data_IF_281220469723
#
_entry.id   IF_281220469723
#
_cell.length_a   1.000
_cell.length_b   1.000
_cell.length_c   1.000
_cell.angle_alpha   90.00
_cell.angle_beta   90.00
_cell.angle_gamma   90.00
#
_symmetry.space_group_name_H-M   'P 1'
#
loop_
_entity.id
_entity.type
_entity.pdbx_description
1 polymer ?
#
# COMPACT_ATOMS: atom_id res chain seq x y z
N UNK A 1 -52.14 -28.24 -3.94
CA UNK A 1 -50.38 -28.23 -4.17
C UNK A 1 -49.78 -27.03 -4.45
N UNK A 2 -48.99 -26.10 -2.98
CA UNK A 2 -48.67 -25.47 -3.66
C UNK A 2 -47.17 -25.22 -4.10
N UNK A 3 -46.83 -25.05 -4.85
CA UNK A 3 -45.33 -25.19 -5.35
C UNK A 3 -44.39 -23.42 -4.86
N UNK A 4 -43.74 -23.74 -3.63
CA UNK A 4 -42.91 -22.32 -2.98
C UNK A 4 -41.47 -22.28 -4.40
N UNK A 5 -42.01 -21.01 -4.82
CA UNK A 5 -40.84 -20.64 -5.67
C UNK A 5 -39.82 -20.00 -4.78
N UNK A 6 -38.70 -20.70 -4.28
CA UNK A 6 -37.93 -20.04 -3.28
C UNK A 6 -36.62 -19.36 -4.53
N UNK A 7 -36.55 -18.27 -4.81
CA UNK A 7 -35.95 -17.58 -5.46
C UNK A 7 -34.14 -17.15 -4.78
N UNK A 8 -33.69 -17.94 -4.82
CA UNK A 8 -31.73 -17.72 -4.21
C UNK A 8 -31.79 -16.50 -4.84
N UNK A 9 -31.60 -14.95 -4.66
CA UNK A 9 -30.50 -14.40 -4.73
C UNK A 9 -29.18 -14.21 -4.52
N UNK A 10 -28.72 -14.99 -5.42
CA UNK A 10 -27.49 -15.29 -4.99
C UNK A 10 -26.68 -13.42 -5.62
N UNK A 11 -26.90 -12.85 -4.37
CA UNK A 11 -26.08 -11.22 -4.32
C UNK A 11 -24.47 -11.78 -4.58
N UNK A 12 -24.21 -10.98 -5.84
CA UNK A 12 -22.59 -11.52 -6.55
C UNK A 12 -22.05 -10.25 -5.72
N UNK A 13 -21.69 -10.59 -4.39
CA UNK A 13 -20.32 -9.97 -3.62
C UNK A 13 -19.24 -9.86 -4.91
N UNK A 14 -19.27 -8.90 -5.24
CA UNK A 14 -18.32 -8.37 -6.45
C UNK A 14 -17.24 -8.01 -4.77
N UNK A 15 -16.40 -9.63 -4.69
CA UNK A 15 -15.19 -9.49 -3.52
C UNK A 15 -13.96 -8.60 -4.97
N UNK A 16 -13.84 -7.21 -4.64
CA UNK A 16 -13.35 -6.41 -5.43
C UNK A 16 -11.86 -6.71 -3.76
N UNK A 17 -11.02 -7.52 -4.34
CA UNK A 17 -10.06 -7.55 -3.36
C UNK A 17 -8.95 -6.71 -3.74
N UNK A 18 -8.29 -6.69 -2.35
CA UNK A 18 -7.65 -5.13 -2.30
C UNK A 18 -6.12 -5.59 -3.16
N UNK A 19 -5.67 -4.88 -3.33
CA UNK A 19 -4.29 -4.91 -4.27
C UNK A 19 -3.15 -5.91 -3.52
N UNK A 20 -2.53 -6.62 -4.28
CA UNK A 20 -1.77 -8.30 -3.93
C UNK A 20 -0.79 -7.65 -4.38
N UNK A 21 0.10 -6.63 -4.42
CA UNK A 21 1.67 -6.73 -5.00
C UNK A 21 2.34 -7.81 -4.18
N UNK A 22 3.37 -8.12 -5.25
CA UNK A 22 4.02 -9.65 -4.74
C UNK A 22 3.17 -10.61 -4.72
N UNK A 23 2.02 -11.05 -4.79
CA UNK A 23 1.01 -12.09 -3.93
C UNK A 23 0.58 -11.41 -2.86
N UNK A 24 0.73 -10.54 -2.01
CA UNK A 24 0.80 -10.50 -0.65
C UNK A 24 -0.75 -9.86 -0.82
N UNK A 25 -1.63 -9.66 -0.57
CA UNK A 25 -2.71 -8.97 -0.35
C UNK A 25 -3.05 -8.06 0.83
N UNK A 26 -3.34 -6.66 0.23
CA UNK A 26 -3.46 -5.85 1.31
C UNK A 26 -4.42 -6.01 2.45
N UNK A 27 -4.27 -5.70 3.37
CA UNK A 27 -5.19 -5.77 5.08
C UNK A 27 -5.48 -7.10 4.91
N UNK A 28 -4.53 -8.31 4.53
CA UNK A 28 -4.82 -9.59 4.94
C UNK A 28 -3.32 -10.34 4.93
N UNK A 29 -2.44 -9.89 4.10
CA UNK A 29 -1.09 -10.96 4.19
C UNK A 29 -0.78 -10.43 5.56
N UNK A 30 0.01 -11.39 6.41
CA UNK A 30 0.44 -11.39 7.65
C UNK A 30 2.32 -10.87 7.42
N UNK A 31 2.98 -10.31 8.47
CA UNK A 31 4.31 -10.62 8.34
C UNK A 31 4.83 -12.26 8.46
N UNK A 32 4.22 -12.87 8.92
CA UNK A 32 4.84 -14.34 8.56
C UNK A 32 4.77 -15.04 7.18
N UNK A 33 3.98 -14.97 6.76
CA UNK A 33 3.76 -15.18 5.29
C UNK A 33 4.99 -14.09 3.95
N UNK A 34 5.23 -13.04 4.40
CA UNK A 34 5.84 -12.37 3.74
C UNK A 34 7.45 -12.75 4.20
N UNK A 35 7.64 -12.51 5.59
CA UNK A 35 9.12 -13.09 6.13
C UNK A 35 9.21 -14.26 5.36
N UNK A 36 8.67 -15.43 5.33
CA UNK A 36 8.63 -16.91 4.74
C UNK A 36 8.63 -17.01 3.68
N UNK A 37 8.32 -15.48 2.72
CA UNK A 37 9.08 -15.82 1.35
C UNK A 37 10.49 -15.17 0.92
N UNK A 38 10.70 -14.51 2.13
CA UNK A 38 11.47 -13.31 1.71
C UNK A 38 12.59 -13.81 3.34
N UNK A 39 13.00 -14.53 3.27
CA UNK A 39 13.53 -14.89 4.06
C UNK A 39 15.04 -13.72 4.74
N UNK A 40 15.83 -13.36 3.82
CA UNK A 40 16.76 -12.22 3.73
C UNK A 40 16.53 -10.81 4.09
N UNK A 41 15.23 -10.90 4.72
CA UNK A 41 15.03 -9.43 4.87
C UNK A 41 15.71 -8.47 6.35
N UNK A 42 16.00 -7.21 6.20
CA UNK A 42 16.39 -6.66 7.28
C UNK A 42 14.80 -5.81 8.36
N UNK A 43 14.85 -6.02 9.29
CA UNK A 43 13.72 -5.26 10.13
C UNK A 43 14.51 -3.92 10.22
N UNK A 44 13.74 -2.92 9.68
CA UNK A 44 13.95 -1.73 10.47
C UNK A 44 13.69 -0.69 11.16
N UNK A 45 12.78 -1.38 12.04
CA UNK A 45 12.37 -1.22 13.28
C UNK A 45 10.81 -0.81 13.06
N UNK A 46 9.94 -0.45 13.62
CA UNK A 46 8.62 -0.11 13.76
C UNK A 46 8.29 1.37 12.99
N UNK A 47 7.07 1.31 11.80
CA UNK A 47 6.40 2.19 11.31
C UNK A 47 6.53 3.56 12.34
N UNK A 48 6.98 4.27 12.29
CA UNK A 48 6.79 5.33 12.80
C UNK A 48 5.41 6.04 12.70
N UNK A 49 4.44 5.77 11.66
CA UNK A 49 3.22 6.18 11.71
C UNK A 49 2.59 5.11 12.44
N UNK A 50 2.64 3.41 11.81
CA UNK A 50 1.54 2.58 11.80
C UNK A 50 1.56 1.76 13.17
N UNK A 51 3.07 1.70 13.39
CA UNK A 51 3.90 1.83 14.71
C UNK A 51 3.79 -0.08 14.88
N UNK A 52 3.46 -0.59 13.81
CA UNK A 52 3.87 -2.32 13.14
C UNK A 52 5.17 -2.15 12.61
N UNK A 53 5.76 -3.75 12.46
CA UNK A 53 6.96 -3.64 11.90
C UNK A 53 7.12 -3.30 10.51
N UNK A 54 8.08 -2.97 10.48
CA UNK A 54 9.04 -2.60 9.06
C UNK A 54 9.95 -3.46 8.58
N UNK A 55 10.38 -3.97 7.19
CA UNK A 55 11.20 -5.36 6.92
C UNK A 55 11.65 -4.36 5.36
N UNK A 56 12.49 -4.43 5.03
CA UNK A 56 13.18 -4.70 3.49
C UNK A 56 13.88 -5.17 3.08
N UNK A 57 13.57 -6.00 1.92
CA UNK A 57 13.60 -6.97 0.94
C UNK A 57 14.29 -6.48 -0.17
N UNK A 58 16.32 -7.00 -0.35
CA UNK A 58 16.99 -6.59 -0.95
C UNK A 58 16.07 -6.54 -2.55
N UNK A 59 16.28 -5.45 -3.41
CA UNK A 59 15.87 -5.53 -4.94
C UNK A 59 15.82 -6.67 -5.72
N UNK A 60 16.93 -7.24 -5.57
CA UNK A 60 17.62 -7.96 -6.54
C UNK A 60 16.47 -9.80 -6.16
N UNK A 61 15.34 -9.46 -5.27
CA UNK A 61 14.24 -10.73 -5.80
C UNK A 61 13.46 -10.58 -5.93
N UNK A 62 13.35 -8.82 -7.08
CA UNK A 62 12.47 -9.18 -7.50
C UNK A 62 12.55 -8.87 -9.07
N UNK A 63 12.10 -9.38 -10.25
CA UNK A 63 12.72 -9.48 -11.41
C UNK A 63 11.44 -7.92 -11.80
N UNK A 64 11.95 -6.79 -11.47
CA UNK A 64 11.60 -5.49 -12.22
C UNK A 64 12.03 -4.23 -12.71
N UNK A 65 12.20 -4.52 -13.66
CA UNK A 65 13.46 -3.40 -14.75
C UNK A 65 13.21 -2.10 -13.74
N UNK A 66 14.20 -1.85 -13.28
CA UNK A 66 14.34 -0.35 -13.29
C UNK A 66 14.35 0.65 -11.64
N UNK A 67 13.74 -0.89 -10.85
CA UNK A 67 13.29 -1.22 -9.44
C UNK A 67 14.96 -0.41 -9.06
N UNK A 68 15.24 0.36 -8.51
CA UNK A 68 16.76 1.13 -7.97
C UNK A 68 16.92 1.09 -6.34
N UNK A 69 15.87 1.15 -5.33
CA UNK A 69 16.11 0.49 -3.59
C UNK A 69 15.16 -0.72 -3.82
N UNK A 70 16.02 -1.07 -2.57
CA UNK A 70 15.17 -2.15 -1.60
C UNK A 70 13.54 -1.69 -1.36
N UNK A 71 12.97 -2.63 -1.56
CA UNK A 71 11.37 -2.66 -1.52
C UNK A 71 11.17 -3.12 0.04
N UNK A 72 10.38 -1.78 0.26
CA UNK A 72 9.66 -1.58 1.84
C UNK A 72 8.08 -2.44 2.12
N UNK A 73 8.19 -3.28 3.03
CA UNK A 73 6.83 -3.84 3.45
C UNK A 73 6.60 -3.20 4.92
N UNK A 74 5.44 -2.71 5.15
CA UNK A 74 4.94 -1.81 6.52
C UNK A 74 3.74 -2.85 6.62
N UNK A 75 3.81 -3.26 7.85
CA UNK A 75 2.94 -3.80 8.72
C UNK A 75 2.02 -2.78 9.62
N UNK A 76 1.18 -3.40 10.34
CA UNK A 76 0.16 -2.95 11.38
C UNK A 76 0.47 -3.23 12.72
N UNK A 77 0.26 -3.04 13.95
CA UNK A 77 0.04 -3.93 15.62
C UNK A 77 -0.57 -4.77 15.28
N UNK A 78 -0.98 -5.31 14.31
CA UNK A 78 -1.91 -6.60 14.24
C UNK A 78 -0.71 -7.60 13.27
N UNK A 79 0.40 -7.17 13.14
CA UNK A 79 1.25 -7.69 11.93
C UNK A 79 0.45 -7.63 10.22
N UNK A 80 -0.65 -6.87 10.32
CA UNK A 80 -1.06 -7.16 8.97
C UNK A 80 -0.58 -6.22 8.08
N UNK A 81 0.00 -6.53 6.55
CA UNK A 81 0.17 -6.14 5.68
C UNK A 81 -0.15 -4.92 5.24
N UNK A 82 -0.19 -3.41 5.48
CA UNK A 82 -0.86 -2.33 4.91
C UNK A 82 0.14 -1.31 4.47
N UNK A 83 0.88 -1.08 3.57
CA UNK A 83 1.87 -0.71 2.74
C UNK A 83 2.93 -1.66 2.18
N UNK A 84 3.29 -1.30 0.82
CA UNK A 84 4.24 -2.16 0.31
C UNK A 84 5.14 -0.62 -0.60
N UNK A 85 6.27 -0.57 -0.78
CA UNK A 85 6.78 1.02 -1.14
C UNK A 85 7.84 0.24 -1.86
N UNK A 86 7.48 0.82 -3.67
CA UNK A 86 9.02 0.71 -4.32
C UNK A 86 9.06 1.82 -4.70
N UNK A 87 10.77 1.82 -5.22
CA UNK A 87 11.13 2.89 -5.61
C UNK A 87 12.14 2.79 -7.14
N UNK A 88 11.84 3.50 -8.17
CA UNK A 88 12.23 3.06 -9.53
C UNK A 88 12.91 4.39 -9.85
N UNK A 89 13.88 4.20 -11.08
CA UNK A 89 14.17 5.20 -12.13
C UNK A 89 13.35 6.55 -12.79
N UNK A 90 13.76 7.31 -12.83
CA UNK A 90 12.88 8.83 -13.34
C UNK A 90 12.03 8.72 -14.38
N UNK A 91 12.98 7.64 -15.51
CA UNK A 91 12.16 7.15 -16.89
C UNK A 91 10.85 6.25 -17.10
N UNK A 92 10.54 5.47 -15.36
CA UNK A 92 9.63 4.77 -15.16
C UNK A 92 8.57 5.17 -15.14
N UNK A 93 8.14 6.39 -15.44
CA UNK A 93 6.57 7.08 -14.72
C UNK A 93 5.68 6.81 -15.82
N UNK A 94 6.22 6.55 -17.27
CA UNK A 94 4.60 6.30 -18.45
C UNK A 94 4.49 4.73 -18.58
N UNK A 95 4.93 3.96 -18.06
CA UNK A 95 5.27 2.31 -18.21
C UNK A 95 4.45 1.79 -16.90
N UNK A 96 5.24 2.70 -15.86
CA UNK A 96 4.50 2.48 -14.34
C UNK A 96 3.19 2.74 -14.55
N UNK A 97 3.01 4.18 -14.88
CA UNK A 97 1.17 4.68 -15.39
C UNK A 97 0.74 3.24 -15.77
N UNK A 98 0.97 3.20 -17.21
CA UNK A 98 0.37 2.40 -17.87
C UNK A 98 0.30 0.60 -17.24
N UNK A 99 1.11 0.03 -16.75
CA UNK A 99 1.07 -0.91 -15.80
C UNK A 99 -0.45 -0.79 -15.41
N UNK A 100 -0.69 0.09 -14.46
CA UNK A 100 -1.92 0.55 -13.43
C UNK A 100 -2.98 0.85 -13.66
N UNK A 101 -3.26 0.51 -15.40
CA UNK A 101 -4.52 0.74 -15.99
C UNK A 101 -5.63 0.08 -15.52
N UNK A 102 -4.98 -1.40 -14.85
CA UNK A 102 -5.99 -2.13 -14.12
C UNK A 102 -6.64 -1.64 -13.14
N UNK A 103 -6.41 -0.60 -12.32
CA UNK A 103 -7.03 -0.10 -11.55
C UNK A 103 -7.52 1.21 -11.41
N UNK A 104 -8.87 1.51 -10.68
CA UNK A 104 -9.09 2.65 -10.88
C UNK A 104 -9.07 4.15 -10.93
N UNK A 105 -8.34 5.20 -11.74
CA UNK A 105 -7.91 6.32 -11.12
C UNK A 105 -8.51 6.72 -11.04
N UNK A 106 -8.53 7.31 -9.71
CA UNK A 106 -9.19 8.51 -8.91
C UNK A 106 -8.37 10.07 -8.76
N UNK A 107 -7.41 10.01 -9.62
CA UNK A 107 -6.44 11.31 -9.14
C UNK A 107 -5.93 11.25 -10.76
N UNK A 108 -5.22 12.47 -10.81
CA UNK A 108 -4.10 12.52 -11.85
C UNK A 108 -3.47 14.04 -12.25
N UNK A 109 -1.95 14.40 -11.75
CA UNK A 109 -1.48 15.49 -12.50
C UNK A 109 -0.32 15.06 -12.71
N UNK A 110 0.88 15.95 -13.19
CA UNK A 110 1.47 15.59 -14.37
C UNK A 110 2.67 14.68 -13.35
N UNK A 111 2.89 14.57 -12.25
CA UNK A 111 4.02 14.20 -11.20
C UNK A 111 3.33 13.55 -10.72
N UNK A 112 1.95 12.75 -10.50
CA UNK A 112 1.12 11.99 -9.68
C UNK A 112 0.04 11.54 -9.81
N UNK A 113 -0.66 10.15 -9.92
CA UNK A 113 -1.91 9.59 -10.23
C UNK A 113 -1.74 8.87 -8.67
N UNK A 114 -3.17 8.58 -8.67
CA UNK A 114 -3.75 7.84 -7.28
C UNK A 114 -5.02 7.17 -8.20
N UNK A 115 -4.97 5.57 -7.46
CA UNK A 115 -5.67 4.43 -7.93
C UNK A 115 -6.22 4.04 -6.79
N UNK A 116 -7.50 3.57 -7.27
CA UNK A 116 -8.15 2.85 -5.81
C UNK A 116 -8.93 1.45 -6.43
N UNK A 117 -8.15 0.43 -5.63
CA UNK A 117 -8.69 -0.80 -5.37
C UNK A 117 -9.27 -1.13 -4.54
N UNK A 118 -10.40 -1.88 -4.04
CA UNK A 118 -10.87 -2.06 -2.68
C UNK A 118 -10.92 -1.29 -2.06
N UNK A 119 -10.35 -1.32 -0.20
CA UNK A 119 -10.06 -0.31 0.58
C UNK A 119 -8.33 0.01 0.35
N UNK A 120 -8.18 -0.09 -0.83
CA UNK A 120 -6.50 0.77 -1.05
C UNK A 120 -6.25 1.52 -1.83
N UNK A 121 -5.30 2.46 -2.10
CA UNK A 121 -4.77 3.56 -2.69
C UNK A 121 -3.62 2.56 -3.57
N UNK A 122 -3.54 3.32 -4.24
CA UNK A 122 -1.94 3.05 -5.37
C UNK A 122 -1.79 4.36 -5.28
N UNK A 123 -0.54 4.95 -5.06
CA UNK A 123 0.08 6.13 -5.28
C UNK A 123 1.28 5.58 -6.32
N UNK A 124 1.47 6.63 -7.49
CA UNK A 124 2.31 6.55 -8.39
C UNK A 124 3.02 8.22 -8.10
N UNK A 125 3.66 8.22 -7.77
CA UNK A 125 4.52 9.65 -7.45
C UNK A 125 5.90 9.98 -8.02
N UNK A 126 6.54 11.26 -8.91
CA UNK A 126 7.12 10.94 -9.75
C UNK A 126 8.15 12.71 -8.70
N UNK A 127 9.12 12.03 -8.15
CA UNK A 127 9.67 13.11 -7.27
C UNK A 127 11.08 13.69 -8.36
N UNK A 128 11.90 14.40 -7.84
CA UNK A 128 13.04 15.11 -8.50
C UNK A 128 14.07 14.24 -8.30
N UNK A 129 14.15 12.88 -7.87
CA UNK A 129 15.16 11.74 -7.60
C UNK A 129 14.57 10.34 -7.77
N UNK A 130 13.57 9.74 -7.86
CA UNK A 130 13.13 9.12 -7.86
C UNK A 130 11.47 8.64 -8.20
N UNK A 131 10.79 7.67 -8.98
CA UNK A 131 9.25 7.14 -8.96
C UNK A 131 8.91 6.57 -7.71
N UNK A 132 8.06 6.96 -6.75
CA UNK A 132 7.47 5.98 -5.79
C UNK A 132 6.39 5.72 -6.05
N UNK A 133 6.06 4.05 -6.38
CA UNK A 133 5.26 3.46 -6.18
C UNK A 133 4.86 2.65 -4.38
N UNK A 134 3.29 3.66 -4.40
CA UNK A 134 2.99 3.22 -3.26
C UNK A 134 1.77 2.42 -2.80
N UNK A 135 1.69 1.02 -2.79
CA UNK A 135 0.23 0.74 -2.21
C UNK A 135 0.07 0.53 -1.37
N UNK A 136 -1.21 1.26 -0.64
CA UNK A 136 -1.33 1.09 0.96
C UNK A 136 -3.00 1.01 1.10
N UNK A 137 -3.21 0.28 2.27
CA UNK A 137 -4.82 0.39 2.57
C UNK A 137 -5.27 1.68 2.84
N UNK A 138 -6.31 2.44 3.08
CA UNK A 138 -6.84 3.52 3.97
C UNK A 138 -6.48 3.42 5.03
N UNK A 139 -6.44 2.21 6.62
CA UNK A 139 -5.70 1.97 7.60
C UNK A 139 -4.70 2.85 7.58
N UNK A 140 -3.80 2.73 6.67
CA UNK A 140 -2.69 3.68 6.42
C UNK A 140 -2.82 5.17 6.79
N UNK A 141 -3.62 5.97 5.82
CA UNK A 141 -3.82 7.23 5.81
C UNK A 141 -4.48 7.38 6.57
N UNK A 142 -5.56 6.56 7.36
CA UNK A 142 -6.05 7.05 8.40
C UNK A 142 -5.09 7.41 9.64
N UNK A 143 -4.22 6.17 9.61
CA UNK A 143 -3.16 6.57 10.71
C UNK A 143 -2.17 7.56 10.39
N UNK A 144 -1.79 8.08 9.71
CA UNK A 144 -0.95 8.77 8.86
C UNK A 144 -1.48 9.85 9.37
N UNK A 145 -2.76 10.28 8.83
CA UNK A 145 -3.76 11.14 9.49
C UNK A 145 -3.69 11.87 10.91
N UNK A 146 -3.96 11.10 11.48
CA UNK A 146 -3.97 11.09 13.20
C UNK A 146 -2.82 11.36 14.10
N UNK A 147 -1.75 10.84 13.35
CA UNK A 147 -0.35 10.92 13.66
C UNK A 147 -0.23 12.47 13.15
N UNK A 148 -0.34 12.94 12.44
CA UNK A 148 -0.49 14.23 11.57
C UNK A 148 -1.18 15.67 12.75
N UNK A 149 -2.19 14.80 12.44
CA UNK A 149 -3.32 15.65 13.67
C UNK A 149 -2.70 16.08 14.88
N UNK A 150 -1.80 14.87 15.63
CA UNK A 150 -1.28 14.98 17.15
C UNK A 150 -0.28 15.59 17.25
N UNK A 151 0.68 15.85 16.45
CA UNK A 151 2.00 16.57 15.90
C UNK A 151 1.42 18.03 15.66
N UNK A 152 0.80 18.15 15.20
CA UNK A 152 0.22 19.68 15.08
C UNK A 152 -0.14 20.12 16.35
N UNK A 153 -0.94 19.77 16.66
CA UNK A 153 -1.43 19.73 18.66
C UNK A 153 -0.62 20.02 19.19
N UNK A 154 0.24 19.24 19.33
CA UNK A 154 1.58 19.26 20.43
C UNK A 154 2.37 20.70 19.97
N UNK A 155 2.52 20.82 18.25
CA UNK A 155 3.52 21.94 18.21
C UNK A 155 2.70 23.19 18.95
N UNK A 156 1.32 23.10 18.89
CA UNK A 156 0.44 24.58 18.78
C UNK A 156 0.59 24.59 20.27
N UNK A 157 0.31 23.52 21.12
CA UNK A 157 0.51 23.72 22.46
C UNK A 157 1.82 24.27 23.32
N UNK A 158 2.99 23.82 22.50
CA UNK A 158 4.16 24.09 23.17
C UNK A 158 4.84 25.74 22.40
N UNK A 159 4.10 26.20 21.56
CA UNK A 159 4.08 27.81 21.63
C UNK A 159 3.40 28.45 21.93
N UNK A 160 2.56 28.13 22.55
CA UNK A 160 1.62 29.03 23.66
C UNK A 160 2.76 29.25 24.35
N UNK A 161 2.78 30.78 24.61
CA UNK A 161 3.90 30.73 26.03
C UNK A 161 3.23 30.85 27.33
#
# INVERSE_FOLDING_TARGET
>A
MKKVFLILIFSVISLFGDPDPFGFELGKATFEEVSKKYPDFTQIGNDPVTKGKQIVVNQKNFDLKGLNRDVIFGFDTEDKLIGVLLCFDEDRFDDLLSSLSKYKMVEKYDNLANFKDGNSIISLDKTDFDIRLLYRTKKYDKLYEDRRTERERKNKQNSMP
#
